data_IF_142646164409
#
_entry.id   IF_142646164409
#
_cell.length_a   1.000
_cell.length_b   1.000
_cell.length_c   1.000
_cell.angle_alpha   90.00
_cell.angle_beta   90.00
_cell.angle_gamma   90.00
#
_symmetry.space_group_name_H-M   'P 1'
#
loop_
_entity.id
_entity.type
_entity.pdbx_description
1 polymer ?
#
# COMPACT_ATOMS: atom_id res chain seq x y z
N UNK A 1 -19.28 17.27 5.83
CA UNK A 1 -19.12 16.09 6.86
C UNK A 1 -17.86 15.56 6.09
N UNK A 2 -16.59 16.31 7.22
CA UNK A 2 -15.27 16.37 6.92
C UNK A 2 -14.53 15.19 7.59
N UNK A 3 -13.93 14.12 7.70
CA UNK A 3 -13.11 13.31 8.89
C UNK A 3 -11.69 13.52 8.76
N UNK A 4 -11.55 14.31 9.86
CA UNK A 4 -10.57 14.92 10.32
C UNK A 4 -9.75 13.88 11.20
N UNK A 5 -8.09 13.93 11.23
CA UNK A 5 -7.16 13.15 12.02
C UNK A 5 -6.76 13.74 13.39
N UNK A 6 -7.35 13.52 14.74
CA UNK A 6 -7.23 14.22 15.58
C UNK A 6 -6.34 13.60 16.37
N UNK A 7 -4.66 13.70 16.67
CA UNK A 7 -3.70 13.24 17.44
C UNK A 7 -2.60 14.03 17.86
N UNK A 8 -1.48 13.75 18.52
CA UNK A 8 -0.06 14.11 18.64
C UNK A 8 0.45 13.29 17.66
N UNK A 9 1.45 13.99 16.60
CA UNK A 9 1.87 13.25 15.18
C UNK A 9 2.81 11.96 15.59
N UNK A 10 3.03 12.11 17.43
CA UNK A 10 4.11 10.70 17.54
C UNK A 10 3.02 9.44 17.50
N UNK A 11 1.92 9.95 18.35
CA UNK A 11 1.22 8.81 18.53
C UNK A 11 0.04 8.21 17.36
N UNK A 12 0.04 9.19 16.07
CA UNK A 12 -0.66 8.52 14.93
C UNK A 12 0.32 7.95 14.29
N UNK A 13 1.72 8.37 14.12
CA UNK A 13 2.87 6.94 13.47
C UNK A 13 2.58 5.74 14.36
N UNK A 14 3.21 5.33 15.09
CA UNK A 14 2.74 4.17 16.06
C UNK A 14 1.35 3.19 15.92
N UNK A 15 0.66 4.46 16.00
CA UNK A 15 -0.89 3.61 15.65
C UNK A 15 -0.97 3.08 14.26
N UNK A 16 -0.70 4.43 13.53
CA UNK A 16 -0.49 4.12 11.99
C UNK A 16 0.25 2.24 12.00
N UNK A 17 1.01 2.61 11.84
CA UNK A 17 2.02 0.92 11.86
C UNK A 17 1.08 0.13 12.32
N UNK A 18 0.88 0.02 13.17
CA UNK A 18 -0.11 -0.71 13.73
C UNK A 18 -1.60 -1.08 13.07
N UNK A 19 -2.19 -0.20 12.56
CA UNK A 19 -2.80 -0.65 11.95
C UNK A 19 -4.22 -0.05 13.05
N UNK A 20 -3.59 0.24 14.30
CA UNK A 20 -4.43 0.97 15.37
C UNK A 20 -4.67 2.32 15.02
N UNK A 21 -4.74 2.87 13.97
CA UNK A 21 -5.31 4.42 13.74
C UNK A 21 -7.05 4.36 14.21
N UNK A 22 -7.47 5.21 14.98
CA UNK A 22 -8.84 5.84 15.00
C UNK A 22 -9.27 7.25 14.17
N UNK A 23 -9.89 6.97 13.69
CA UNK A 23 -10.35 8.33 12.99
C UNK A 23 -11.67 8.97 14.00
N UNK A 24 -11.78 10.27 13.94
CA UNK A 24 -12.69 10.90 14.37
C UNK A 24 -13.65 11.69 12.55
N UNK A 25 -14.94 11.79 13.03
CA UNK A 25 -15.95 12.06 12.20
C UNK A 25 -16.10 13.59 12.87
N UNK A 26 -15.78 14.88 11.68
CA UNK A 26 -15.15 16.14 12.31
C UNK A 26 -16.61 17.24 11.12
N UNK A 27 -16.98 18.20 11.85
CA UNK A 27 -18.39 18.94 10.94
C UNK A 27 -17.29 20.50 10.71
N UNK A 28 -16.81 20.91 9.73
CA UNK A 28 -16.58 22.25 9.43
C UNK A 28 -18.07 23.23 8.89
N UNK A 29 -17.92 24.50 8.70
CA UNK A 29 -19.16 25.23 7.87
C UNK A 29 -18.49 24.90 6.39
N UNK A 30 -19.28 24.79 5.27
CA UNK A 30 -19.31 24.54 3.82
C UNK A 30 -18.14 25.73 3.26
N UNK A 31 -18.54 26.96 3.33
CA UNK A 31 -17.27 28.01 3.36
C UNK A 31 -15.90 27.45 3.62
N UNK A 32 -15.44 27.22 4.98
CA UNK A 32 -14.32 26.90 5.07
C UNK A 32 -13.83 26.02 4.16
N UNK A 33 -14.24 24.51 4.18
CA UNK A 33 -14.32 23.27 3.27
C UNK A 33 -13.65 24.06 2.36
N UNK A 34 -15.21 24.93 1.05
CA UNK A 34 -14.15 25.29 0.05
C UNK A 34 -13.44 25.90 -0.24
N UNK A 35 -12.81 26.92 0.74
CA UNK A 35 -11.34 27.82 0.65
C UNK A 35 -10.59 26.63 1.03
N UNK A 36 -10.53 25.94 1.85
CA UNK A 36 -9.32 24.94 2.35
C UNK A 36 -8.85 23.78 1.07
N UNK A 37 -9.73 23.54 0.65
CA UNK A 37 -9.69 22.61 -1.06
C UNK A 37 -9.13 23.33 -2.01
N UNK A 38 -9.76 24.79 -2.16
CA UNK A 38 -9.22 25.63 -3.21
C UNK A 38 -7.87 26.36 -3.04
N UNK A 39 -7.13 26.11 -1.68
CA UNK A 39 -6.00 27.16 -1.35
C UNK A 39 -5.05 25.63 -1.15
N UNK A 40 -5.41 24.64 -1.55
CA UNK A 40 -4.93 23.01 -1.51
C UNK A 40 -4.29 22.90 -2.82
N UNK A 41 -5.01 23.63 -3.77
CA UNK A 41 -5.08 23.41 -5.68
C UNK A 41 -5.88 21.67 -5.52
N UNK A 42 -7.19 21.98 -4.82
CA UNK A 42 -7.60 20.75 -4.94
C UNK A 42 -9.21 20.31 -5.44
N UNK A 43 -9.48 20.09 -6.55
CA UNK A 43 -11.00 19.95 -7.08
C UNK A 43 -11.90 19.17 -6.08
N UNK A 44 -13.22 19.95 -6.23
CA UNK A 44 -14.55 19.29 -5.20
C UNK A 44 -14.99 18.91 -6.36
N UNK A 45 -15.82 17.90 -6.15
CA UNK A 45 -17.28 17.26 -6.53
C UNK A 45 -18.07 17.33 -5.67
N UNK A 46 -19.42 17.85 -6.21
CA UNK A 46 -20.55 17.42 -5.04
C UNK A 46 -21.95 16.37 -5.68
N UNK A 47 -22.16 15.91 -5.62
CA UNK A 47 -24.11 15.13 -6.21
C UNK A 47 -24.88 15.58 -5.30
N UNK A 48 -25.58 16.50 -5.84
CA UNK A 48 -27.24 16.59 -5.07
C UNK A 48 -27.81 14.47 -5.12
N UNK A 49 -28.00 14.26 -4.02
CA UNK A 49 -28.83 13.07 -3.48
C UNK A 49 -29.90 13.19 -4.13
N UNK A 50 -31.06 12.27 -4.37
CA UNK A 50 -32.33 12.07 -4.84
C UNK A 50 -33.38 11.36 -3.29
N UNK A 51 -32.92 12.45 -2.53
CA UNK A 51 -33.35 12.16 -1.01
C UNK A 51 -35.04 12.38 -0.52
N UNK A 52 -35.70 11.83 -0.22
CA UNK A 52 -37.50 12.36 0.16
C UNK A 52 -37.57 13.26 1.37
N UNK A 53 -38.31 14.26 1.58
CA UNK A 53 -37.78 14.59 2.67
C UNK A 53 -37.86 13.67 3.82
N UNK A 54 -38.27 12.74 4.18
CA UNK A 54 -38.04 11.88 5.52
C UNK A 54 -36.76 11.02 4.96
N UNK A 55 -36.34 10.80 4.21
CA UNK A 55 -34.87 9.88 4.16
C UNK A 55 -33.72 11.25 4.42
N UNK A 56 -33.80 12.20 4.18
CA UNK A 56 -33.22 13.61 4.51
C UNK A 56 -33.32 13.72 5.68
N UNK A 57 -33.87 13.45 6.41
CA UNK A 57 -34.28 13.58 8.16
C UNK A 57 -33.68 12.62 8.89
N UNK A 58 -34.02 10.90 8.23
CA UNK A 58 -33.46 9.98 8.86
C UNK A 58 -31.33 10.16 8.53
N UNK A 59 -31.23 10.24 7.45
CA UNK A 59 -29.99 10.97 7.47
C UNK A 59 -29.51 12.00 7.84
N UNK A 60 -29.76 12.80 8.27
CA UNK A 60 -29.37 14.06 9.29
C UNK A 60 -29.30 13.21 11.09
N UNK A 61 -30.30 12.49 11.57
CA UNK A 61 -30.39 11.80 12.64
C UNK A 61 -29.15 10.60 12.99
N UNK A 62 -29.03 9.72 11.62
CA UNK A 62 -27.98 8.92 11.73
C UNK A 62 -26.70 9.83 11.70
N UNK A 63 -26.51 10.66 11.14
CA UNK A 63 -25.26 12.03 11.28
C UNK A 63 -25.03 12.28 13.01
N UNK A 64 -25.77 12.94 13.38
CA UNK A 64 -26.37 13.47 14.61
C UNK A 64 -25.58 12.46 15.75
N UNK A 65 -26.31 10.79 15.33
CA UNK A 65 -26.18 9.86 16.35
C UNK A 65 -24.33 9.50 16.27
N UNK A 66 -23.75 9.57 14.43
CA UNK A 66 -22.59 9.27 14.71
C UNK A 66 -21.37 10.34 15.42
N UNK A 67 -21.91 11.59 15.28
CA UNK A 67 -21.53 12.80 15.63
C UNK A 67 -21.24 12.77 17.27
N UNK A 68 -21.93 12.15 18.09
CA UNK A 68 -21.74 11.74 19.21
C UNK A 68 -20.11 11.57 20.08
N UNK A 69 -20.22 12.11 20.94
CA UNK A 69 -18.58 11.81 21.74
C UNK A 69 -18.21 10.37 21.33
N UNK A 70 -19.37 9.60 21.70
CA UNK A 70 -19.08 7.97 21.67
C UNK A 70 -18.83 7.12 20.62
N UNK A 71 -19.55 7.80 19.58
CA UNK A 71 -19.92 7.14 18.17
C UNK A 71 -19.12 7.34 17.44
N UNK A 72 -18.52 9.19 17.42
CA UNK A 72 -17.94 10.04 16.51
C UNK A 72 -16.25 8.57 16.54
N UNK A 73 -15.75 8.53 17.44
CA UNK A 73 -14.21 7.96 16.91
C UNK A 73 -14.64 6.75 16.72
N UNK A 74 -13.70 6.13 15.29
CA UNK A 74 -13.95 4.92 14.86
C UNK A 74 -12.55 4.14 14.53
N UNK A 75 -11.98 3.10 14.52
CA UNK A 75 -11.03 2.07 13.99
C UNK A 75 -11.24 2.58 12.57
N UNK A 76 -9.81 2.88 11.66
CA UNK A 76 -10.14 3.01 10.56
C UNK A 76 -9.45 1.76 9.96
N UNK A 77 -10.19 1.57 8.59
CA UNK A 77 -9.78 0.57 7.89
C UNK A 77 -9.45 0.94 6.50
N UNK A 78 -8.61 0.85 5.87
CA UNK A 78 -8.01 1.03 4.60
C UNK A 78 -9.06 1.00 3.72
N UNK A 79 -9.36 -0.40 3.86
CA UNK A 79 -10.08 -1.41 2.86
C UNK A 79 -11.08 -1.37 3.10
N UNK A 80 -11.73 -1.97 4.20
CA UNK A 80 -12.71 -2.38 4.82
C UNK A 80 -14.03 -0.94 5.56
N UNK A 81 -13.40 -0.01 6.07
CA UNK A 81 -14.26 0.48 7.19
C UNK A 81 -13.29 2.28 7.12
N UNK A 82 -13.23 3.03 6.04
CA UNK A 82 -12.94 4.36 5.49
C UNK A 82 -13.65 5.23 5.69
N UNK A 83 -13.39 6.59 5.54
CA UNK A 83 -14.11 7.70 5.69
C UNK A 83 -15.37 7.75 3.79
N UNK A 84 -15.03 6.89 3.05
CA UNK A 84 -15.94 7.08 1.69
C UNK A 84 -16.72 5.76 2.23
N UNK A 85 -16.13 4.91 2.12
CA UNK A 85 -17.08 3.24 3.05
C UNK A 85 -18.51 3.85 4.22
N UNK A 86 -18.08 4.53 5.05
CA UNK A 86 -18.44 5.06 6.11
C UNK A 86 -20.18 5.94 5.53
N UNK A 87 -19.46 6.90 4.49
CA UNK A 87 -20.25 7.74 3.75
C UNK A 87 -21.56 6.97 2.66
N UNK A 88 -20.89 6.46 2.38
CA UNK A 88 -21.98 5.23 1.58
C UNK A 88 -22.91 4.43 2.52
N UNK A 89 -22.21 3.88 3.43
CA UNK A 89 -23.23 3.03 4.52
C UNK A 89 -24.68 3.85 5.43
N UNK A 90 -24.33 5.44 5.69
CA UNK A 90 -25.03 5.77 6.03
C UNK A 90 -25.85 6.47 4.89
N UNK A 91 -25.15 6.85 3.66
CA UNK A 91 -26.53 7.17 2.12
C UNK A 91 -27.61 6.08 2.44
N UNK A 92 -26.83 5.02 2.84
CA UNK A 92 -27.93 3.41 2.07
C UNK A 92 -28.61 3.39 2.80
N UNK A 93 -28.01 3.65 4.47
CA UNK A 93 -29.25 2.95 6.09
C UNK A 93 -30.62 4.51 6.01
N UNK A 94 -30.30 5.35 5.39
CA UNK A 94 -31.40 6.56 5.17
C UNK A 94 -32.01 6.26 4.26
N UNK A 95 -32.44 5.54 3.37
CA UNK A 95 -32.79 5.54 1.81
C UNK A 95 -33.86 4.43 2.91
N UNK A 96 -35.32 4.58 2.02
CA UNK A 96 -36.65 3.71 1.92
C UNK A 96 -36.70 3.15 0.71
N UNK A 97 -35.48 2.03 0.86
CA UNK A 97 -35.77 0.36 -0.34
C UNK A 97 -34.51 0.36 -0.59
N UNK A 98 -33.76 0.08 -1.84
CA UNK A 98 -32.60 -0.54 -1.81
C UNK A 98 -31.56 -0.05 -3.13
N UNK A 99 -30.75 0.57 -2.51
CA UNK A 99 -29.78 1.12 -3.73
C UNK A 99 -28.94 -0.12 -4.06
N UNK A 100 -28.56 0.20 -5.49
CA UNK A 100 -28.67 -0.83 -6.57
C UNK A 100 -27.38 0.07 -7.50
N UNK A 101 -26.28 -0.43 -7.52
CA UNK A 101 -25.01 -0.23 -7.90
C UNK A 101 -25.17 -0.56 -9.09
N UNK A 102 -23.74 0.02 -10.18
CA UNK A 102 -23.91 -0.53 -11.28
C UNK A 102 -22.90 -2.23 -11.12
N UNK A 103 -22.75 -2.93 -11.90
CA UNK A 103 -21.49 -3.81 -11.64
C UNK A 103 -20.49 -3.01 -11.81
N UNK A 104 -19.57 -3.32 -10.74
CA UNK A 104 -17.86 -3.51 -10.70
C UNK A 104 -17.45 -3.62 -12.30
N UNK A 105 -16.04 -2.78 -11.94
CA UNK A 105 -15.11 -3.18 -13.25
C UNK A 105 -14.87 -4.61 -13.02
N UNK A 106 -14.69 -4.96 -13.98
CA UNK A 106 -14.25 -6.07 -13.64
C UNK A 106 -12.52 -6.78 -13.70
N UNK A 107 -12.06 -8.11 -13.07
CA UNK A 107 -10.86 -7.99 -13.10
C UNK A 107 -10.45 -7.26 -11.53
N UNK A 108 -10.95 -6.54 -11.36
CA UNK A 108 -10.10 -5.00 -10.55
C UNK A 108 -9.76 -5.71 -9.10
N UNK A 109 -8.88 -5.15 -8.32
CA UNK A 109 -7.98 -5.86 -7.04
C UNK A 109 -7.77 -4.44 -6.04
N UNK A 110 -7.32 -4.70 -4.86
CA UNK A 110 -7.24 -3.56 -3.99
C UNK A 110 -5.85 -2.78 -4.48
N UNK A 111 -4.68 -3.49 -5.31
CA UNK A 111 -3.63 -2.74 -5.51
C UNK A 111 -3.90 -2.17 -6.78
N UNK A 112 -4.62 -2.89 -8.25
CA UNK A 112 -4.95 -2.13 -9.04
C UNK A 112 -5.12 -0.76 -9.18
N UNK A 113 -6.33 -0.69 -8.19
CA UNK A 113 -6.91 0.32 -7.94
C UNK A 113 -6.36 1.49 -7.28
N UNK A 114 -5.75 0.78 -6.40
CA UNK A 114 -4.20 2.14 -5.79
C UNK A 114 -3.13 2.13 -7.04
N UNK A 115 -2.83 1.77 -7.69
CA UNK A 115 -1.57 2.27 -8.81
C UNK A 115 -2.77 2.89 -9.41
N UNK A 116 -3.88 2.63 -10.03
CA UNK A 116 -4.60 3.84 -10.85
C UNK A 116 -4.77 5.64 -10.03
N UNK A 117 -4.50 5.32 -8.61
CA UNK A 117 -4.11 6.77 -8.20
C UNK A 117 -2.93 7.35 -7.77
N UNK A 118 -1.98 6.39 -7.72
CA UNK A 118 -0.27 6.35 -7.46
C UNK A 118 0.80 6.42 -9.28
N UNK A 119 -0.43 6.52 -10.23
CA UNK A 119 -0.17 6.53 -11.69
C UNK A 119 0.65 7.80 -11.18
N UNK A 120 2.04 7.85 -12.38
CA UNK A 120 3.03 9.12 -12.02
C UNK A 120 3.79 9.20 -10.50
N UNK A 121 3.16 8.63 -9.88
CA UNK A 121 4.69 8.73 -8.38
C UNK A 121 5.16 7.51 -8.21
N UNK A 122 6.21 6.56 -8.72
CA UNK A 122 6.44 5.14 -8.94
C UNK A 122 7.43 5.26 -7.68
N UNK A 123 7.96 5.67 -7.01
CA UNK A 123 8.17 5.58 -5.96
C UNK A 123 6.99 5.44 -4.29
N UNK A 124 6.55 5.79 -4.71
CA UNK A 124 4.97 5.88 -3.72
C UNK A 124 4.51 4.91 -4.07
N UNK A 125 4.05 3.46 -5.53
CA UNK A 125 3.80 2.91 -5.90
C UNK A 125 4.69 2.17 -5.14
N UNK A 126 6.34 1.84 -5.65
CA UNK A 126 6.99 0.71 -4.72
C UNK A 126 6.64 0.75 -3.43
N UNK A 127 6.88 1.45 -2.39
CA UNK A 127 6.79 1.85 -1.58
C UNK A 127 5.25 1.04 -0.93
N UNK A 128 4.21 1.62 -1.43
CA UNK A 128 3.15 0.74 -1.22
C UNK A 128 3.34 -1.01 -1.64
N UNK A 129 3.54 -1.28 -2.63
CA UNK A 129 3.51 -2.62 -3.43
C UNK A 129 4.55 -3.43 -1.91
N UNK A 130 5.81 -2.46 -1.53
CA UNK A 130 6.64 -3.75 -0.56
C UNK A 130 5.56 -4.17 0.31
N UNK A 131 4.47 -3.16 0.92
CA UNK A 131 3.96 -3.59 1.90
C UNK A 131 2.24 -4.46 1.91
N UNK A 132 2.07 -4.02 0.63
CA UNK A 132 0.37 -4.98 0.23
C UNK A 132 1.19 -6.85 0.12
N UNK A 133 0.04 -7.49 0.18
CA UNK A 133 0.10 -8.89 0.74
C UNK A 133 -1.00 -9.39 -0.34
N UNK A 134 -0.98 -10.35 -0.45
CA UNK A 134 -1.41 -11.23 -2.04
C UNK A 134 -3.00 -11.12 -1.85
N UNK A 135 -3.38 -10.56 -0.38
CA UNK A 135 -4.77 -10.28 -0.34
C UNK A 135 -5.18 -9.01 -1.22
N UNK A 136 -4.49 -8.15 -0.77
CA UNK A 136 -4.45 -7.10 -1.82
C UNK A 136 -4.83 -7.25 -3.78
N UNK A 137 -4.24 -8.47 -4.31
CA UNK A 137 -4.67 -8.98 -5.18
C UNK A 137 -5.53 -9.85 -5.56
N UNK A 138 -6.52 -10.11 -4.95
CA UNK A 138 -8.07 -10.95 -5.08
C UNK A 138 -8.75 -10.17 -5.49
N UNK A 139 -9.39 -10.59 -6.69
CA UNK A 139 -10.54 -9.49 -7.44
C UNK A 139 -11.57 -9.22 -6.32
N UNK A 140 -12.12 -8.31 -6.60
CA UNK A 140 -12.97 -7.44 -5.53
C UNK A 140 -14.36 -6.99 -6.75
N UNK A 141 -15.65 -7.02 -5.69
CA UNK A 141 -16.93 -6.83 -6.51
C UNK A 141 -16.94 -5.14 -6.65
N UNK A 142 -18.30 -5.13 -7.03
CA UNK A 142 -18.98 -3.09 -6.96
C UNK A 142 -18.29 -2.54 -5.65
N UNK A 143 -19.16 -3.43 -4.36
CA UNK A 143 -19.20 -2.79 -3.51
C UNK A 143 -17.36 -2.58 -2.85
N UNK A 144 -16.78 -3.74 -3.17
CA UNK A 144 -15.30 -3.66 -2.51
C UNK A 144 -14.50 -2.09 -3.03
N UNK A 145 -14.81 -2.20 -4.83
CA UNK A 145 -14.26 -1.01 -5.28
C UNK A 145 -14.53 0.74 -5.04
N UNK A 146 -16.07 0.65 -4.16
CA UNK A 146 -16.36 1.88 -3.75
C UNK A 146 -15.57 2.02 -2.27
N UNK A 147 -13.80 1.27 -2.14
CA UNK A 147 -13.13 1.68 -0.72
C UNK A 147 -12.40 3.15 -1.46
N UNK A 148 -12.14 3.33 -2.65
CA UNK A 148 -11.92 4.31 -3.25
C UNK A 148 -12.83 5.49 -3.86
N UNK A 149 -12.41 7.15 -3.43
CA UNK A 149 -13.92 8.04 -3.54
C UNK A 149 -14.42 8.06 -5.09
N UNK A 150 -13.45 7.47 -6.26
CA UNK A 150 -14.18 8.61 -7.44
C UNK A 150 -14.66 7.31 -7.78
N UNK A 151 -13.95 5.96 -7.47
CA UNK A 151 -15.21 5.19 -7.43
C UNK A 151 -16.40 4.70 -7.24
N UNK A 152 -16.70 5.46 -5.71
CA UNK A 152 -17.55 5.77 -5.02
C UNK A 152 -18.63 6.93 -5.83
N UNK A 153 -18.00 7.91 -5.64
CA UNK A 153 -18.58 8.87 -6.79
C UNK A 153 -19.42 8.24 -8.28
N UNK A 154 -18.34 7.79 -8.80
CA UNK A 154 -18.82 6.89 -10.31
C UNK A 154 -19.99 6.03 -10.46
N UNK A 155 -19.88 5.75 -9.21
CA UNK A 155 -20.85 4.45 -9.12
C UNK A 155 -22.31 4.71 -8.18
N UNK A 156 -22.06 5.47 -7.59
CA UNK A 156 -23.33 6.58 -7.07
C UNK A 156 -24.24 7.07 -8.12
N UNK A 157 -23.09 8.49 -9.25
CA UNK A 157 -24.01 8.87 -10.23
C UNK A 157 -24.59 7.90 -10.91
N UNK A 158 -24.34 6.55 -11.01
CA UNK A 158 -24.97 5.39 -12.12
C UNK A 158 -26.09 4.73 -11.00
N UNK A 159 -26.09 4.87 -9.96
CA UNK A 159 -27.26 4.14 -9.22
C UNK A 159 -28.25 4.33 -9.12
N UNK A 160 -29.38 3.88 -8.92
CA UNK A 160 -30.97 3.85 -8.55
C UNK A 160 -30.70 2.99 -7.27
N UNK A 161 -32.26 3.53 -6.58
CA UNK A 161 -32.82 3.20 -5.66
C UNK A 161 -34.52 2.77 -6.28
N UNK A 162 -34.30 1.05 -5.51
CA UNK A 162 -35.65 0.36 -6.14
C UNK A 162 -36.17 0.36 -4.86
N UNK A 163 -37.38 0.99 -5.39
CA UNK A 163 -38.55 1.28 -4.26
C UNK A 163 -39.32 0.21 -3.93
N UNK A 164 -39.92 0.12 -2.67
CA UNK A 164 -40.98 -1.26 -1.72
C UNK A 164 -41.68 -1.65 -3.45
N UNK A 165 -42.60 -0.31 -3.83
CA UNK A 165 -43.25 -0.52 -4.83
C UNK A 165 -42.85 -1.29 -5.97
N UNK A 166 -41.48 -1.21 -6.21
CA UNK A 166 -40.82 -1.82 -7.51
C UNK A 166 -40.29 -0.98 -8.78
N UNK A 167 -41.00 0.74 -8.15
CA UNK A 167 -40.48 1.80 -8.59
C UNK A 167 -39.27 2.00 -8.90
N UNK A 168 -38.27 2.57 -9.58
CA UNK A 168 -36.85 3.22 -9.99
C UNK A 168 -36.68 4.34 -9.98
N UNK A 169 -35.88 5.30 -9.04
CA UNK A 169 -35.64 6.47 -8.87
C UNK A 169 -34.05 7.12 -9.39
N UNK A 170 -33.69 7.88 -9.81
CA UNK A 170 -32.07 7.68 -9.41
C UNK A 170 -31.54 8.40 -8.61
N UNK A 171 -30.31 7.32 -7.93
CA UNK A 171 -29.31 7.90 -6.88
C UNK A 171 -29.08 9.38 -6.41
N UNK A 172 -28.56 9.97 -7.70
CA UNK A 172 -27.85 11.31 -7.86
C UNK A 172 -28.73 12.25 -8.89
N UNK A 173 -29.37 13.39 -8.19
CA UNK A 173 -29.93 13.93 -9.41
C UNK A 173 -28.93 14.77 -10.62
N UNK A 174 -28.02 15.54 -9.50
CA UNK A 174 -27.07 16.32 -9.83
C UNK A 174 -25.82 16.23 -9.69
N UNK A 175 -24.55 16.20 -10.39
CA UNK A 175 -23.23 16.41 -10.14
C UNK A 175 -22.46 17.74 -10.80
N UNK A 176 -21.68 18.87 -9.37
CA UNK A 176 -21.49 20.02 -9.65
C UNK A 176 -19.69 20.13 -9.29
N UNK A 177 -18.94 20.60 -10.28
CA UNK A 177 -17.84 20.81 -9.58
C UNK A 177 -17.67 21.75 -9.19
N UNK A 178 -17.40 22.14 -7.59
CA UNK A 178 -17.47 23.41 -7.02
C UNK A 178 -16.57 24.09 -6.83
N UNK A 179 -15.12 23.51 -6.81
CA UNK A 179 -14.01 23.92 -7.17
C UNK A 179 -13.18 23.21 -8.26
N UNK A 180 -13.13 24.09 -9.43
CA UNK A 180 -12.35 23.46 -10.32
C UNK A 180 -10.39 23.57 -10.12
N UNK A 181 -10.10 23.15 -10.14
CA UNK A 181 -8.60 23.78 -9.96
C UNK A 181 -7.84 22.76 -11.51
N UNK A 182 -6.67 23.13 -12.25
CA UNK A 182 -6.28 22.48 -12.87
C UNK A 182 -4.95 22.00 -11.81
N UNK A 183 -4.66 20.78 -11.98
CA UNK A 183 -4.02 20.13 -11.47
C UNK A 183 -2.46 20.32 -11.91
N UNK A 184 -1.16 21.04 -10.82
CA UNK A 184 -0.02 21.56 -11.34
C UNK A 184 0.44 20.03 -11.49
N UNK A 185 1.36 20.13 -13.07
CA UNK A 185 2.38 18.63 -12.51
C UNK A 185 3.25 18.52 -11.58
N UNK A 186 2.90 18.20 -10.72
CA UNK A 186 3.97 17.93 -9.54
C UNK A 186 5.27 17.06 -10.54
N UNK A 187 6.55 17.88 -10.63
CA UNK A 187 7.56 17.39 -10.71
C UNK A 187 7.99 16.03 -9.64
N UNK A 188 8.08 15.03 -10.45
CA UNK A 188 8.73 13.93 -9.36
C UNK A 188 9.54 14.11 -8.61
N UNK A 189 9.11 13.56 -7.13
CA UNK A 189 10.45 14.28 -6.26
C UNK A 189 11.89 13.75 -6.43
N UNK A 190 12.01 12.68 -7.24
CA UNK A 190 13.07 11.80 -7.63
C UNK A 190 13.50 11.69 -9.08
N UNK A 191 13.77 12.49 -9.81
CA UNK A 191 14.52 12.25 -11.36
C UNK A 191 14.63 10.83 -12.31
N UNK A 192 15.12 9.66 -11.35
CA UNK A 192 15.05 8.60 -11.79
C UNK A 192 14.15 7.64 -11.13
N UNK A 193 13.43 6.53 -12.28
CA UNK A 193 12.92 5.74 -11.61
C UNK A 193 13.35 4.16 -10.60
N UNK A 194 12.52 4.03 -9.46
CA UNK A 194 12.88 2.72 -8.68
C UNK A 194 13.78 1.71 -9.78
N UNK A 195 12.51 1.29 -10.82
CA UNK A 195 13.57 -0.05 -11.86
C UNK A 195 14.78 0.32 -12.09
N UNK A 196 14.82 2.37 -12.58
CA UNK A 196 16.20 1.93 -13.03
C UNK A 196 17.02 1.65 -11.97
N UNK A 197 16.99 2.70 -10.82
CA UNK A 197 18.45 2.74 -10.00
C UNK A 197 17.96 0.92 -9.06
N UNK A 198 17.03 0.07 -9.19
CA UNK A 198 17.57 -0.72 -9.12
C UNK A 198 18.22 -1.21 -10.37
N UNK A 199 17.97 -1.35 -10.89
CA UNK A 199 18.95 -1.84 -12.46
C UNK A 199 20.44 -1.66 -12.18
N UNK A 200 20.64 -0.68 -12.07
CA UNK A 200 22.11 0.75 -11.98
C UNK A 200 22.78 -0.15 -10.63
N UNK A 201 21.94 -0.41 -9.56
CA UNK A 201 22.38 -1.13 -8.32
C UNK A 201 22.63 -2.76 -8.67
N UNK A 202 22.37 -3.03 -9.49
CA UNK A 202 22.35 -4.63 -9.87
C UNK A 202 23.63 -5.03 -10.76
N UNK A 203 23.40 -3.69 -11.42
CA UNK A 203 24.85 -3.52 -12.38
C UNK A 203 25.91 -3.20 -11.37
N UNK A 204 26.34 -2.90 -10.47
CA UNK A 204 27.09 -2.27 -9.57
C UNK A 204 27.25 -3.38 -8.56
N UNK A 205 26.78 -4.48 -8.18
CA UNK A 205 26.95 -5.42 -7.31
C UNK A 205 27.30 -6.71 -8.95
N UNK A 206 26.80 -6.89 -9.83
CA UNK A 206 27.93 -7.60 -10.65
C UNK A 206 29.11 -7.32 -10.88
N UNK A 207 29.53 -5.65 -10.71
CA UNK A 207 30.84 -5.21 -11.17
C UNK A 207 31.76 -5.62 -9.36
N UNK A 208 31.30 -5.01 -8.56
CA UNK A 208 31.45 -5.62 -7.83
C UNK A 208 32.09 -7.41 -7.46
N UNK A 209 30.94 -8.13 -7.41
CA UNK A 209 31.21 -9.50 -7.67
C UNK A 209 32.23 -9.91 -8.13
N UNK A 210 32.43 -9.73 -9.75
CA UNK A 210 33.21 -9.48 -10.67
C UNK A 210 35.02 -9.36 -10.17
N UNK A 211 34.64 -8.20 -9.39
CA UNK A 211 36.16 -7.85 -9.31
C UNK A 211 36.63 -8.55 -7.60
N UNK A 212 35.68 -8.70 -6.58
CA UNK A 212 36.11 -9.30 -5.83
C UNK A 212 36.50 -10.68 -5.91
N UNK A 213 35.74 -11.66 -6.87
CA UNK A 213 36.08 -13.29 -7.37
C UNK A 213 37.53 -12.90 -8.67
N UNK A 214 38.01 -12.00 -9.08
CA UNK A 214 39.05 -11.36 -9.51
C UNK A 214 40.16 -11.88 -8.72
N UNK A 215 40.43 -10.84 -7.72
CA UNK A 215 41.33 -10.31 -7.15
C UNK A 215 40.96 -11.57 -5.74
N UNK A 216 40.14 -12.66 -5.49
CA UNK A 216 40.11 -13.30 -4.69
C UNK A 216 40.11 -12.70 -2.92
N UNK A 217 39.42 -12.22 -2.89
CA UNK A 217 38.96 -11.21 -1.78
C UNK A 217 37.67 -10.61 -1.41
N UNK A 218 36.98 -11.21 -0.30
CA UNK A 218 35.72 -10.82 0.21
C UNK A 218 35.62 -9.63 0.63
N UNK A 219 35.05 -8.44 0.52
CA UNK A 219 35.20 -7.10 1.19
C UNK A 219 33.29 -7.12 2.19
N UNK A 220 34.11 -7.84 3.39
CA UNK A 220 32.71 -7.94 4.33
C UNK A 220 32.17 -6.79 5.06
N UNK A 221 32.97 -5.31 4.32
CA UNK A 221 31.70 -4.14 4.84
C UNK A 221 30.79 -3.97 3.36
N UNK A 222 31.61 -4.80 2.14
CA UNK A 222 29.90 -4.30 1.64
C UNK A 222 28.69 -5.46 1.90
N UNK A 223 28.87 -6.49 2.09
CA UNK A 223 28.31 -7.73 2.58
C UNK A 223 27.46 -6.59 4.12
N UNK A 224 27.77 -6.19 5.28
CA UNK A 224 27.67 -5.52 6.21
C UNK A 224 26.80 -4.44 5.76
N UNK A 225 26.95 -3.80 4.48
CA UNK A 225 26.06 -3.09 3.92
C UNK A 225 24.29 -3.18 3.09
N UNK A 226 24.84 -4.50 2.01
CA UNK A 226 24.03 -4.82 1.33
C UNK A 226 22.75 -6.06 2.60
N UNK A 227 22.92 -6.72 3.44
CA UNK A 227 22.57 -7.85 3.97
C UNK A 227 21.68 -6.94 5.55
N UNK A 228 22.73 -5.94 6.19
CA UNK A 228 22.27 -4.92 6.32
C UNK A 228 20.90 -4.24 6.31
N UNK A 229 20.89 -3.63 5.27
CA UNK A 229 19.73 -3.05 4.90
C UNK A 229 18.78 -4.28 4.63
N UNK A 230 19.00 -5.29 3.72
CA UNK A 230 18.13 -6.05 3.69
C UNK A 230 17.20 -6.44 4.90
N UNK A 231 18.22 -7.21 5.86
CA UNK A 231 17.86 -7.15 7.03
C UNK A 231 17.07 -6.30 7.86
N UNK A 232 17.01 -4.97 7.69
CA UNK A 232 16.53 -3.87 8.63
C UNK A 232 15.06 -3.78 7.93
N UNK A 233 14.62 -3.85 6.15
CA UNK A 233 13.83 -3.83 5.39
C UNK A 233 12.75 -4.70 6.05
N UNK A 234 13.56 -5.75 6.23
CA UNK A 234 12.85 -7.45 7.01
C UNK A 234 12.53 -7.14 8.20
N UNK A 235 13.29 -6.51 8.83
CA UNK A 235 12.27 -6.28 10.17
C UNK A 235 11.15 -5.54 10.04
N UNK A 236 10.79 -4.16 9.42
CA UNK A 236 10.03 -3.70 9.13
C UNK A 236 8.48 -4.72 7.90
N UNK A 237 8.92 -4.99 7.48
CA UNK A 237 7.92 -6.49 6.13
C UNK A 237 7.79 -7.72 7.53
N UNK A 238 8.32 -8.16 8.39
CA UNK A 238 8.22 -9.23 9.90
C UNK A 238 7.47 -8.24 10.91
N UNK A 239 7.46 -6.82 11.40
CA UNK A 239 6.70 -6.05 11.93
C UNK A 239 4.92 -5.91 11.51
N UNK A 240 5.17 -5.51 10.17
CA UNK A 240 4.12 -5.48 9.42
C UNK A 240 3.17 -6.70 9.45
N UNK A 241 3.91 -7.65 8.89
CA UNK A 241 3.09 -9.25 8.88
C UNK A 241 2.38 -9.77 10.09
N UNK A 242 3.44 -9.86 11.49
CA UNK A 242 3.04 -10.38 12.26
C UNK A 242 2.23 -9.42 13.39
N UNK A 243 2.55 -7.94 13.45
CA UNK A 243 2.08 -7.00 15.21
C UNK A 243 0.86 -6.42 14.03
N UNK A 244 1.01 -5.87 13.07
CA UNK A 244 0.08 -4.90 12.21
C UNK A 244 -1.72 -5.65 12.10
N UNK A 245 -2.14 -4.95 12.26
CA UNK A 245 -3.91 -5.05 12.02
C UNK A 245 -4.18 -4.34 10.58
N UNK A 246 -3.44 -4.03 9.81
CA UNK A 246 -3.62 -3.46 8.42
C UNK A 246 -4.28 -4.59 7.80
N UNK A 247 -5.19 -4.54 6.84
CA UNK A 247 -5.84 -5.44 6.13
C UNK A 247 -4.91 -5.97 5.20
N UNK A 248 -4.31 -6.70 4.53
CA UNK A 248 -3.37 -7.46 3.40
C UNK A 248 -1.99 -7.53 3.74
N UNK A 249 -1.36 -7.25 4.91
CA UNK A 249 0.12 -7.60 5.20
C UNK A 249 0.11 -8.36 5.87
N UNK A 250 -0.49 -9.14 6.64
CA UNK A 250 -0.12 -10.40 7.10
C UNK A 250 -0.62 -11.72 5.94
N UNK A 251 -0.49 -11.45 4.48
CA UNK A 251 -0.33 -12.28 3.11
C UNK A 251 0.59 -11.86 2.89
N UNK A 252 1.72 -10.89 3.10
CA UNK A 252 2.93 -10.66 2.06
C UNK A 252 4.20 -11.16 2.10
N UNK A 253 3.99 -12.16 0.76
CA UNK A 253 5.09 -13.09 0.32
C UNK A 253 6.80 -12.45 0.25
N UNK A 254 6.67 -10.86 0.01
CA UNK A 254 8.08 -10.46 0.44
C UNK A 254 8.88 -10.40 1.76
N UNK A 255 7.87 -11.13 3.11
CA UNK A 255 8.99 -11.53 4.14
C UNK A 255 9.82 -12.63 3.45
N UNK A 256 9.38 -13.22 2.57
CA UNK A 256 10.49 -14.07 2.06
C UNK A 256 12.50 -13.84 1.51
N UNK A 257 12.16 -12.17 1.00
CA UNK A 257 12.76 -11.63 0.08
C UNK A 257 13.66 -10.73 1.38
N UNK A 258 12.58 -10.01 1.91
CA UNK A 258 12.98 -9.16 2.99
C UNK A 258 12.57 -10.11 4.29
N UNK A 259 13.42 -10.52 4.89
CA UNK A 259 13.36 -11.19 6.47
C UNK A 259 14.59 -10.65 7.23
N UNK A 260 14.15 -10.85 8.68
CA UNK A 260 15.41 -10.31 9.12
C UNK A 260 17.01 -11.26 9.60
N UNK A 261 16.60 -12.75 8.82
CA UNK A 261 17.77 -13.23 9.30
C UNK A 261 19.23 -13.26 8.72
N UNK A 262 19.16 -12.27 7.76
CA UNK A 262 20.41 -11.58 6.86
C UNK A 262 21.39 -10.87 7.98
N UNK A 263 20.50 -10.22 8.68
CA UNK A 263 20.84 -8.79 9.41
C UNK A 263 21.47 -9.95 10.78
N UNK A 264 20.81 -10.54 11.34
CA UNK A 264 20.78 -11.62 12.58
C UNK A 264 21.68 -12.55 12.53
N UNK A 265 22.38 -13.33 11.14
CA UNK A 265 23.24 -14.36 11.41
C UNK A 265 24.32 -13.55 10.17
N UNK A 266 24.27 -12.34 10.17
CA UNK A 266 25.86 -11.86 9.39
C UNK A 266 27.23 -11.89 10.04
N UNK A 267 27.16 -11.52 11.56
CA UNK A 267 27.90 -11.23 12.31
C UNK A 267 28.85 -13.01 12.14
N UNK A 268 28.13 -13.88 11.66
CA UNK A 268 28.57 -15.37 12.10
C UNK A 268 29.07 -15.64 10.94
N UNK A 269 28.48 -15.14 9.41
CA UNK A 269 28.93 -14.83 8.32
C UNK A 269 30.06 -14.09 8.21
N UNK A 270 30.41 -12.83 8.38
CA UNK A 270 31.33 -11.92 8.63
C UNK A 270 32.69 -12.85 9.55
N UNK A 271 32.20 -13.70 10.20
CA UNK A 271 33.97 -14.21 11.45
C UNK A 271 33.73 -15.27 10.35
N UNK A 272 32.87 -15.82 9.87
CA UNK A 272 33.18 -17.05 8.56
C UNK A 272 34.66 -16.56 7.62
N UNK A 273 34.01 -15.68 7.17
CA UNK A 273 34.85 -14.92 5.93
C UNK A 273 36.17 -14.65 6.36
N UNK A 274 36.13 -13.55 7.72
CA UNK A 274 37.31 -13.36 8.14
C UNK A 274 38.45 -14.57 8.92
N UNK A 275 38.12 -15.89 9.42
CA UNK A 275 38.60 -16.81 9.40
C UNK A 275 38.88 -17.47 8.84
N UNK A 276 38.49 -17.42 7.28
CA UNK A 276 38.74 -18.36 6.21
C UNK A 276 37.77 -19.72 6.35
N UNK A 277 36.63 -19.76 7.52
CA UNK A 277 36.23 -21.08 7.54
C UNK A 277 35.28 -21.11 6.30
N UNK A 278 34.53 -22.30 6.36
CA UNK A 278 33.43 -22.51 5.58
C UNK A 278 31.78 -21.76 5.47
N UNK A 279 31.26 -20.92 4.43
CA UNK A 279 30.54 -19.81 5.09
C UNK A 279 29.08 -20.70 4.35
N UNK A 280 28.47 -21.24 5.14
CA UNK A 280 27.03 -21.48 5.42
C UNK A 280 26.18 -20.31 4.99
N UNK A 281 26.53 -19.37 5.27
CA UNK A 281 25.75 -17.84 5.68
C UNK A 281 25.49 -17.39 4.19
N UNK A 282 26.42 -17.77 2.84
CA UNK A 282 25.96 -17.09 1.74
C UNK A 282 25.44 -18.50 1.23
N UNK A 283 25.65 -19.70 1.31
CA UNK A 283 25.02 -20.88 0.92
C UNK A 283 23.50 -20.80 0.81
N UNK A 284 23.10 -20.43 2.19
CA UNK A 284 21.73 -20.30 2.62
C UNK A 284 21.23 -18.85 1.99
N UNK A 285 21.81 -17.66 1.83
CA UNK A 285 21.25 -16.53 1.11
C UNK A 285 20.91 -17.65 -0.46
N UNK A 286 21.97 -17.88 -1.07
CA UNK A 286 21.66 -18.53 -2.55
C UNK A 286 20.33 -19.27 -2.53
N UNK A 287 20.36 -20.45 -1.76
CA UNK A 287 19.15 -21.34 -1.46
C UNK A 287 17.51 -20.08 -1.64
N UNK A 288 17.36 -19.62 -0.95
CA UNK A 288 16.21 -18.94 -0.09
C UNK A 288 15.82 -17.91 -1.31
N UNK A 289 16.75 -16.65 -1.71
CA UNK A 289 17.23 -16.42 -2.88
C UNK A 289 16.42 -16.25 -4.31
N UNK A 290 17.36 -17.60 -4.77
CA UNK A 290 16.98 -18.63 -5.85
C UNK A 290 15.27 -19.28 -5.38
N UNK A 291 15.17 -19.50 -4.20
CA UNK A 291 13.66 -20.14 -4.03
C UNK A 291 12.80 -18.60 -4.48
N UNK A 292 13.16 -17.68 -3.96
CA UNK A 292 11.99 -16.31 -4.14
C UNK A 292 11.98 -16.11 -5.47
N UNK A 293 12.99 -16.19 -6.25
CA UNK A 293 13.43 -15.69 -7.64
C UNK A 293 12.09 -16.51 -8.67
N UNK A 294 12.36 -18.08 -8.44
CA UNK A 294 11.66 -19.03 -8.55
C UNK A 294 9.90 -19.04 -8.13
N UNK A 295 9.64 -18.59 -7.31
CA UNK A 295 8.49 -18.72 -6.75
C UNK A 295 7.65 -16.98 -7.32
N UNK A 296 8.40 -16.49 -7.90
CA UNK A 296 7.42 -14.51 -7.91
C UNK A 296 6.36 -15.23 -9.48
N UNK A 297 6.69 -16.23 -10.27
CA UNK A 297 5.86 -16.22 -11.45
C UNK A 297 4.30 -17.17 -11.09
N UNK A 298 4.34 -17.95 -9.91
CA UNK A 298 3.42 -18.81 -9.39
C UNK A 298 3.04 -18.52 -8.10
N UNK A 299 2.90 -17.13 -7.70
CA UNK A 299 2.76 -16.60 -6.73
C UNK A 299 1.34 -16.08 -6.68
N UNK A 300 0.69 -15.91 -5.27
CA UNK A 300 -1.24 -15.33 -5.33
C UNK A 300 -0.47 -13.94 -5.25
N UNK A 301 0.58 -13.07 -5.39
CA UNK A 301 0.77 -11.94 -4.93
C UNK A 301 1.58 -10.88 -5.99
N UNK A 302 1.13 -9.95 -6.68
CA UNK A 302 1.67 -8.83 -8.16
C UNK A 302 2.70 -8.76 -6.90
N UNK A 303 3.87 -8.60 -7.74
CA UNK A 303 4.98 -8.06 -7.25
C UNK A 303 5.26 -7.24 -8.13
N UNK A 304 6.07 -5.63 -7.48
CA UNK A 304 6.44 -4.67 -8.24
C UNK A 304 7.91 -5.15 -9.08
N UNK A 305 7.80 -5.25 -10.22
CA UNK A 305 9.24 -5.78 -11.16
C UNK A 305 10.25 -5.22 -10.73
N UNK A 306 10.64 -3.95 -10.21
CA UNK A 306 11.83 -3.22 -9.19
C UNK A 306 12.18 -4.59 -8.77
N UNK A 307 11.50 -5.75 -7.58
CA UNK A 307 11.85 -6.50 -6.81
C UNK A 307 13.29 -7.55 -7.34
N UNK A 308 12.56 -7.59 -8.60
CA UNK A 308 13.53 -8.52 -9.32
C UNK A 308 14.97 -8.08 -9.41
N UNK A 309 15.53 -7.19 -9.97
CA UNK A 309 16.62 -6.77 -9.74
C UNK A 309 17.37 -6.20 -8.47
N UNK A 310 16.65 -5.77 -7.40
CA UNK A 310 17.23 -6.26 -5.47
C UNK A 310 17.73 -7.54 -5.79
N UNK A 311 16.76 -8.34 -5.65
CA UNK A 311 16.85 -10.17 -5.31
C UNK A 311 17.68 -10.83 -6.18
N UNK A 312 18.05 -10.64 -7.29
CA UNK A 312 18.90 -11.03 -8.16
C UNK A 312 20.48 -10.43 -8.15
N UNK A 313 20.51 -9.11 -7.89
CA UNK A 313 21.63 -8.42 -6.75
C UNK A 313 22.10 -9.19 -6.04
N UNK A 314 21.23 -9.14 -4.55
CA UNK A 314 21.90 -9.83 -3.15
C UNK A 314 21.95 -11.58 -3.63
N UNK A 315 21.42 -12.56 -4.57
CA UNK A 315 22.08 -13.49 -5.27
C UNK A 315 23.00 -13.95 -5.65
N UNK A 316 23.75 -12.66 -6.71
CA UNK A 316 25.13 -12.63 -7.21
C UNK A 316 26.27 -12.47 -6.17
N UNK A 317 25.79 -11.42 -5.61
CA UNK A 317 26.85 -11.19 -4.42
C UNK A 317 27.09 -12.43 -3.66
N UNK A 318 25.54 -13.28 -3.01
CA UNK A 318 26.11 -14.18 -2.27
C UNK A 318 26.74 -15.88 -2.97
N UNK A 319 26.88 -15.29 -4.41
CA UNK A 319 27.15 -16.21 -5.14
C UNK A 319 28.57 -15.84 -5.42
N UNK A 320 28.99 -15.63 -5.73
CA UNK A 320 30.63 -14.97 -5.59
C UNK A 320 31.33 -14.88 -4.59
N UNK A 321 30.93 -15.06 -3.49
CA UNK A 321 31.46 -15.37 -2.29
C UNK A 321 31.59 -16.72 -2.21
N UNK A 322 30.32 -17.11 -2.65
CA UNK A 322 30.57 -18.89 -2.24
C UNK A 322 32.32 -19.53 -3.34
N UNK A 323 31.84 -18.67 -4.77
CA UNK A 323 32.84 -19.15 -5.65
C UNK A 323 34.88 -18.73 -5.57
N UNK A 324 34.71 -17.66 -4.54
CA UNK A 324 35.56 -16.43 -4.13
C UNK A 324 36.59 -17.92 -3.08
N UNK A 325 35.52 -18.31 -1.98
CA UNK A 325 35.73 -19.02 -1.02
C UNK A 325 36.43 -20.74 -1.29
N UNK A 326 35.25 -21.03 -2.74
CA UNK A 326 36.29 -22.66 -3.37
C UNK A 326 37.50 -22.43 -3.75
N UNK A 327 37.17 -20.85 -4.26
CA UNK A 327 38.69 -20.66 -4.93
C UNK A 327 40.00 -20.44 -4.02
N UNK A 328 39.86 -20.43 -2.83
CA UNK A 328 41.01 -20.06 -2.07
C UNK A 328 41.18 -21.19 -1.24
N UNK A 329 40.32 -22.46 -1.35
CA UNK A 329 40.63 -23.47 -1.00
C UNK A 329 41.15 -25.03 -1.59
N UNK A 330 41.05 -24.74 -2.63
CA UNK A 330 41.60 -24.90 -3.69
C UNK A 330 43.31 -25.08 -3.76
#
# INVERSE_FOLDING_TARGET
>A
ISACLVGSEMCIRDSFVKGETDYQLGITPYPYFESEYALRGSSVYEQELNLTLAEKWKLLSLLEENYRPENRVYRYNYFYDNCTTRARDQIERSIDGTVVYPEGKEGKTFRSIVHEFTAGSSWDELGIDLCLGAEADKPIDSRLQMFAPFYMRDFAAQAYILQPDGSRRPLVLKETKIVDVVPEETAPSFPLSPMLCASCFLALLVLVAWWQWRIGRIWWGWDLLLFGLQGLAGCIITFLFFFSVHPTVGSNWMLILFNPLPLLLLPWGIRGVVKGKKDWFYRVNCVYLTLFITIIPFSPQEFNLTVLPLALGLLVNSVSHVLVLKKRYK
#
